data_IF_374990220841
#
_entry.id   IF_374990220841
#
_cell.length_a   1.000
_cell.length_b   1.000
_cell.length_c   1.000
_cell.angle_alpha   90.00
_cell.angle_beta   90.00
_cell.angle_gamma   90.00
#
_symmetry.space_group_name_H-M   'P 1'
#
loop_
_entity.id
_entity.type
_entity.pdbx_description
1 polymer ?
#
# COMPACT_ATOMS: atom_id res chain seq x y z
N UNK A 1 -14.86 19.21 2.16
CA UNK A 1 -13.41 18.96 1.70
C UNK A 1 -13.27 19.01 0.41
N UNK A 2 -12.72 20.28 0.33
CA UNK A 2 -11.84 20.99 -1.32
C UNK A 2 -11.80 19.66 -1.64
N UNK A 3 -12.60 19.35 -3.24
CA UNK A 3 -12.45 18.33 -3.91
C UNK A 3 -11.44 18.75 -4.94
N UNK A 4 -9.99 18.19 -5.09
CA UNK A 4 -8.90 17.96 -5.68
C UNK A 4 -9.05 17.94 -7.25
N UNK A 5 -9.15 18.36 -8.30
CA UNK A 5 -9.39 17.88 -9.58
C UNK A 5 -7.74 17.03 -9.64
N UNK A 6 -6.93 16.75 -9.60
CA UNK A 6 -5.99 15.73 -8.94
C UNK A 6 -6.12 14.32 -9.09
N UNK A 7 -7.38 14.44 -7.85
CA UNK A 7 -7.60 13.39 -7.59
C UNK A 7 -8.26 12.45 -8.60
N UNK A 8 -8.65 12.86 -9.82
CA UNK A 8 -9.79 11.84 -10.24
C UNK A 8 -9.26 11.98 -11.78
N UNK A 9 -8.56 13.54 -12.34
CA UNK A 9 -8.38 13.16 -13.91
C UNK A 9 -7.18 12.15 -14.28
N UNK A 10 -7.32 11.78 -15.55
CA UNK A 10 -7.04 11.00 -16.11
C UNK A 10 -5.30 11.18 -16.32
N UNK A 11 -4.59 10.30 -16.23
CA UNK A 11 -2.91 10.27 -15.69
C UNK A 11 -2.00 11.26 -14.92
N UNK A 12 -3.15 11.72 -13.83
CA UNK A 12 -2.46 12.40 -12.62
C UNK A 12 -1.98 11.17 -11.45
N UNK A 13 -0.55 11.36 -11.26
CA UNK A 13 0.48 10.72 -10.42
C UNK A 13 -0.77 10.66 -9.41
N UNK A 14 -1.38 11.42 -8.59
CA UNK A 14 -2.49 11.38 -6.97
C UNK A 14 -3.87 10.86 -7.39
N UNK A 15 -4.33 10.28 -8.49
CA UNK A 15 -5.59 9.69 -8.93
C UNK A 15 -5.24 8.97 -7.56
N UNK A 16 -7.17 9.16 -7.01
CA UNK A 16 -7.38 8.12 -6.07
C UNK A 16 -8.07 6.86 -6.36
N UNK A 17 -7.78 5.62 -5.76
CA UNK A 17 -8.68 4.34 -6.20
C UNK A 17 -9.97 4.55 -6.17
N UNK A 18 -10.45 5.67 -5.50
CA UNK A 18 -11.94 6.28 -5.29
C UNK A 18 -12.14 6.88 -6.10
N UNK A 19 -11.44 7.43 -7.73
CA UNK A 19 -11.94 8.47 -8.29
C UNK A 19 -13.14 8.95 -8.68
N UNK A 20 -13.99 8.03 -9.45
CA UNK A 20 -15.36 8.10 -9.74
C UNK A 20 -16.03 8.35 -9.04
N UNK A 21 -16.09 8.54 -7.35
CA UNK A 21 -16.58 8.62 -6.24
C UNK A 21 -16.59 9.86 -6.89
N UNK A 22 -15.61 10.64 -6.38
CA UNK A 22 -15.06 11.88 -6.47
C UNK A 22 -15.46 12.68 -7.44
N UNK A 23 -15.00 12.39 -8.92
CA UNK A 23 -15.43 12.72 -10.27
C UNK A 23 -16.99 12.81 -10.15
N UNK A 24 -17.61 11.95 -9.49
CA UNK A 24 -19.20 12.29 -9.22
C UNK A 24 -19.55 13.25 -8.60
N UNK A 25 -19.12 13.17 -7.10
CA UNK A 25 -19.28 14.00 -6.38
C UNK A 25 -18.68 16.09 -6.55
N UNK A 26 -17.77 15.79 -7.62
CA UNK A 26 -17.34 16.92 -7.89
C UNK A 26 -18.64 17.61 -9.06
N UNK A 27 -18.92 16.97 -9.89
CA UNK A 27 -20.19 17.29 -10.84
C UNK A 27 -21.34 17.31 -10.29
N UNK A 28 -21.65 16.57 -8.96
CA UNK A 28 -23.17 17.18 -7.90
C UNK A 28 -22.80 18.47 -7.35
N UNK A 29 -21.74 18.41 -7.47
CA UNK A 29 -21.49 20.38 -6.35
C UNK A 29 -20.87 21.55 -7.59
N UNK A 30 -20.33 21.29 -8.51
CA UNK A 30 -20.59 22.24 -9.54
C UNK A 30 -20.91 22.69 -10.43
N UNK A 31 -22.19 21.23 -10.59
CA UNK A 31 -23.26 21.33 -11.66
C UNK A 31 -22.70 20.99 -12.77
N UNK A 32 -21.33 20.57 -13.41
CA UNK A 32 -20.91 20.82 -14.64
C UNK A 32 -21.42 19.51 -15.55
N UNK A 33 -21.11 19.25 -16.96
CA UNK A 33 -22.13 18.85 -17.85
C UNK A 33 -20.91 17.15 -17.45
N UNK A 34 -21.51 16.09 -18.04
CA UNK A 34 -20.60 15.15 -18.65
C UNK A 34 -19.51 15.64 -19.32
N UNK A 35 -18.25 14.96 -19.23
CA UNK A 35 -17.17 15.15 -19.99
C UNK A 35 -16.92 13.62 -20.22
N UNK A 36 -17.26 13.39 -21.63
CA UNK A 36 -16.80 11.64 -22.44
C UNK A 36 -15.61 11.43 -21.95
N UNK A 37 -14.27 12.28 -21.67
CA UNK A 37 -12.86 11.72 -22.09
C UNK A 37 -12.69 11.45 -20.69
N UNK A 38 -13.53 11.77 -19.61
CA UNK A 38 -12.93 10.96 -18.02
C UNK A 38 -14.26 10.26 -17.34
N UNK A 39 -15.49 10.97 -17.70
CA UNK A 39 -17.14 10.07 -17.41
C UNK A 39 -16.80 8.87 -18.51
N UNK A 40 -17.19 8.16 -16.99
CA UNK A 40 -17.33 6.13 -18.00
C UNK A 40 -18.61 5.98 -17.30
N UNK A 41 -19.24 4.79 -17.43
CA UNK A 41 -20.64 4.24 -17.53
C UNK A 41 -20.49 4.02 -15.38
N UNK A 42 -19.37 3.99 -14.74
CA UNK A 42 -19.31 3.68 -13.67
C UNK A 42 -19.43 5.24 -12.43
N UNK A 43 -18.97 5.86 -13.97
CA UNK A 43 -19.00 7.73 -12.57
C UNK A 43 -20.28 7.70 -12.73
N UNK A 44 -21.17 7.37 -13.87
CA UNK A 44 -22.65 7.69 -14.15
C UNK A 44 -23.46 6.71 -13.08
N UNK A 45 -22.90 5.50 -12.61
CA UNK A 45 -23.69 4.91 -11.79
C UNK A 45 -23.29 5.64 -10.12
N UNK A 46 -21.94 5.46 -9.89
CA UNK A 46 -21.65 6.91 -8.64
C UNK A 46 -22.58 8.24 -8.91
N UNK A 47 -23.02 8.58 -9.67
CA UNK A 47 -23.84 9.99 -9.63
C UNK A 47 -25.06 9.74 -9.33
N UNK A 48 -25.78 8.12 -10.30
CA UNK A 48 -26.78 7.74 -9.53
C UNK A 48 -27.00 7.32 -7.77
N UNK A 49 -25.57 6.63 -7.67
CA UNK A 49 -26.29 6.63 -5.99
C UNK A 49 -25.40 8.21 -4.96
N UNK A 50 -24.77 8.64 -5.51
CA UNK A 50 -25.00 10.10 -4.80
C UNK A 50 -25.78 10.37 -4.74
N UNK A 51 -26.79 10.94 -5.56
CA UNK A 51 -27.96 11.17 -6.19
C UNK A 51 -29.58 10.85 -4.94
N UNK A 52 -29.02 9.48 -4.83
CA UNK A 52 -30.05 9.05 -4.28
C UNK A 52 -29.39 7.14 -4.16
N UNK A 53 -29.45 7.21 -2.54
CA UNK A 53 -28.34 5.76 -1.89
C UNK A 53 -29.20 5.05 -1.60
N UNK A 54 -30.98 4.94 -2.55
CA UNK A 54 -31.61 3.86 -2.35
C UNK A 54 -32.24 3.39 -3.94
N UNK A 55 -31.58 4.00 -4.92
CA UNK A 55 -31.92 3.98 -6.49
C UNK A 55 -31.77 2.78 -6.73
N UNK A 56 -30.79 2.12 -6.00
CA UNK A 56 -30.35 0.13 -6.26
C UNK A 56 -31.26 -0.95 -5.34
N UNK A 57 -32.25 -1.58 -5.67
CA UNK A 57 -32.75 -2.20 -5.03
C UNK A 57 -31.94 -3.07 -3.88
N UNK A 58 -32.71 -3.81 -2.71
CA UNK A 58 -31.97 -4.26 -1.38
C UNK A 58 -31.50 -6.23 -2.46
N UNK A 59 -30.02 -6.56 -1.83
CA UNK A 59 -29.45 -7.31 -2.80
C UNK A 59 -28.84 -6.95 -4.22
N UNK A 60 -28.52 -5.82 -4.72
CA UNK A 60 -28.26 -4.96 -5.41
C UNK A 60 -26.34 -5.10 -5.81
N UNK A 61 -25.62 -5.44 -6.40
CA UNK A 61 -24.49 -5.32 -6.36
C UNK A 61 -23.78 -3.64 -5.38
N UNK A 62 -24.10 -2.86 -6.58
CA UNK A 62 -23.66 -1.39 -6.21
C UNK A 62 -24.25 -0.69 -5.09
N UNK A 63 -25.01 -1.72 -4.43
CA UNK A 63 -25.73 -1.26 -2.71
C UNK A 63 -24.87 -1.76 -1.78
N UNK A 64 -24.85 -3.24 -2.19
CA UNK A 64 -23.77 -4.51 -0.94
C UNK A 64 -22.34 -3.64 -1.18
N UNK A 65 -21.80 -3.09 -2.28
CA UNK A 65 -20.68 -2.20 -2.66
C UNK A 65 -21.05 -1.10 -1.61
N UNK A 66 -21.77 0.11 -1.86
CA UNK A 66 -21.91 1.09 -1.07
C UNK A 66 -21.91 0.51 0.50
N UNK A 67 -22.93 -0.21 0.97
CA UNK A 67 -22.85 -0.60 2.17
C UNK A 67 -21.72 -0.56 2.89
N UNK A 68 -20.62 -1.65 2.15
CA UNK A 68 -19.15 -1.87 2.54
C UNK A 68 -18.74 -0.66 3.00
N UNK A 69 -18.76 -0.12 1.84
CA UNK A 69 -17.62 1.46 1.65
C UNK A 69 -18.17 2.20 2.53
N UNK A 70 -19.58 2.30 2.99
CA UNK A 70 -19.80 3.59 4.40
C UNK A 70 -19.99 3.26 5.68
N UNK A 71 -19.43 1.79 5.67
CA UNK A 71 -19.60 1.27 7.13
C UNK A 71 -17.88 0.87 7.34
N UNK A 72 -17.12 1.50 8.69
CA UNK A 72 -15.86 1.27 8.67
C UNK A 72 -16.00 -0.43 9.51
N UNK A 73 -15.75 -1.11 8.45
CA UNK A 73 -15.78 -2.40 8.83
C UNK A 73 -14.16 -3.29 8.56
N UNK A 74 -14.28 -4.56 9.33
CA UNK A 74 -13.11 -5.33 8.88
C UNK A 74 -13.10 -5.67 7.63
N UNK A 75 -14.40 -6.15 7.31
CA UNK A 75 -14.87 -6.85 6.40
C UNK A 75 -14.37 -5.84 4.57
N UNK A 76 -14.03 -4.66 4.95
CA UNK A 76 -14.14 -3.78 4.18
C UNK A 76 -12.31 -3.47 3.91
N UNK A 77 -11.98 -3.61 4.62
CA UNK A 77 -10.53 -3.67 5.14
C UNK A 77 -9.83 -4.84 4.20
N UNK A 78 -10.28 -6.15 4.72
CA UNK A 78 -9.94 -7.25 3.94
C UNK A 78 -10.23 -7.36 2.70
N UNK A 79 -11.73 -7.00 2.11
CA UNK A 79 -11.67 -6.49 0.62
C UNK A 79 -10.66 -5.70 -0.28
N UNK A 80 -10.26 -5.01 0.62
CA UNK A 80 -9.33 -3.90 -0.14
C UNK A 80 -8.10 -4.56 0.40
N UNK A 81 -7.57 -5.50 0.99
CA UNK A 81 -6.47 -6.07 1.15
C UNK A 81 -6.77 -7.10 0.21
N UNK A 82 -7.61 -7.60 0.02
CA UNK A 82 -7.23 -8.81 -1.46
C UNK A 82 -7.67 -8.44 -2.71
N UNK A 83 -7.72 -7.09 -3.05
CA UNK A 83 -8.03 -6.83 -4.13
C UNK A 83 -6.54 -6.32 -4.54
N UNK A 84 -5.34 -6.02 -3.99
CA UNK A 84 -4.60 -5.71 -4.41
C UNK A 84 -3.48 -7.30 -4.59
N UNK A 85 -3.74 -8.28 -4.47
CA UNK A 85 -3.12 -9.32 -5.00
C UNK A 85 -4.18 -9.90 -6.29
N UNK A 86 -3.18 -10.54 -7.02
CA UNK A 86 -3.41 -11.19 -8.43
C UNK A 86 -4.76 -12.43 -8.27
N UNK A 87 -5.39 -12.21 -7.20
CA UNK A 87 -6.67 -13.23 -7.05
C UNK A 87 -7.49 -12.82 -8.17
N UNK A 88 -8.70 -13.66 -8.28
CA UNK A 88 -9.17 -13.46 -9.26
C UNK A 88 -10.41 -13.06 -8.22
N UNK A 89 -11.81 -12.12 -9.30
CA UNK A 89 -12.53 -11.78 -8.45
C UNK A 89 -13.46 -12.59 -7.52
N UNK A 90 -14.04 -14.00 -8.40
CA UNK A 90 -14.44 -14.99 -8.03
C UNK A 90 -13.97 -15.75 -6.33
N UNK A 91 -12.21 -15.80 -6.49
CA UNK A 91 -11.42 -16.03 -5.76
C UNK A 91 -11.66 -14.82 -4.07
N UNK A 92 -12.21 -13.87 -4.35
CA UNK A 92 -12.12 -12.57 -3.39
C UNK A 92 -13.76 -12.63 -2.81
N UNK A 93 -14.47 -12.85 -3.84
CA UNK A 93 -15.63 -12.76 -3.31
C UNK A 93 -15.94 -14.38 -2.48
N UNK A 94 -15.70 -15.34 -2.90
CA UNK A 94 -16.16 -16.37 -1.81
C UNK A 94 -15.32 -16.25 -0.32
N UNK A 95 -13.55 -15.45 -0.54
CA UNK A 95 -12.88 -15.38 0.67
C UNK A 95 -13.69 -14.31 1.91
N UNK A 96 -14.27 -13.44 1.23
CA UNK A 96 -15.31 -12.52 1.47
C UNK A 96 -16.60 -12.47 2.16
N UNK A 97 -17.15 -13.73 1.84
CA UNK A 97 -18.73 -13.75 1.73
C UNK A 97 -19.52 -12.88 0.70
N UNK A 98 -18.93 -12.42 -0.53
CA UNK A 98 -19.71 -11.51 -1.08
C UNK A 98 -20.24 -12.14 -2.44
N UNK A 99 -20.42 -11.41 -3.18
CA UNK A 99 -21.14 -11.96 -4.56
C UNK A 99 -19.63 -11.25 -5.71
N UNK A 100 -19.18 -11.71 -6.96
CA UNK A 100 -18.67 -11.58 -7.25
C UNK A 100 -19.12 -10.14 -8.22
N UNK A 101 -20.19 -10.07 -8.47
CA UNK A 101 -20.59 -8.60 -8.65
C UNK A 101 -20.66 -7.59 -7.94
N UNK A 102 -20.89 -8.02 -6.69
CA UNK A 102 -20.41 -7.04 -5.42
C UNK A 102 -19.10 -6.87 -5.48
N UNK A 103 -17.90 -7.45 -5.66
CA UNK A 103 -16.48 -7.11 -5.46
C UNK A 103 -16.10 -6.22 -7.04
N UNK A 104 -16.76 -6.62 -8.07
CA UNK A 104 -16.74 -5.94 -9.15
C UNK A 104 -16.99 -4.75 -9.19
N UNK A 105 -18.57 -4.28 -8.22
CA UNK A 105 -19.01 -2.91 -8.29
C UNK A 105 -17.71 -2.15 -7.59
N UNK A 106 -17.53 -2.73 -6.30
CA UNK A 106 -16.66 -2.55 -4.76
C UNK A 106 -15.11 -1.57 -5.38
N UNK A 107 -14.55 -2.64 -6.26
CA UNK A 107 -13.10 -2.34 -6.82
C UNK A 107 -13.67 -1.21 -8.10
N UNK A 108 -14.96 -0.84 -8.79
CA UNK A 108 -14.73 -0.15 -9.89
C UNK A 108 -15.52 1.35 -9.11
N UNK A 109 -16.19 1.07 -8.22
CA UNK A 109 -16.28 2.51 -7.52
C UNK A 109 -15.47 3.35 -6.74
N UNK A 110 -15.44 1.98 -5.77
CA UNK A 110 -14.61 2.96 -4.42
C UNK A 110 -12.67 2.69 -4.37
N UNK A 111 -12.46 1.20 -5.06
CA UNK A 111 -10.95 1.29 -4.29
C UNK A 111 -10.54 0.26 -6.09
N UNK A 112 -10.55 1.26 -7.09
CA UNK A 112 -9.70 0.99 -8.82
C UNK A 112 -8.48 0.81 -8.90
N UNK A 113 -7.88 0.03 -8.16
CA UNK A 113 -6.52 -0.52 -7.86
C UNK A 113 -6.10 -0.98 -9.13
N UNK A 114 -6.48 -2.07 -9.53
CA UNK A 114 -6.03 -3.31 -10.52
C UNK A 114 -5.23 -2.99 -11.89
N UNK A 115 -5.91 -1.88 -12.48
CA UNK A 115 -4.36 -1.27 -13.49
C UNK A 115 -3.76 -1.12 -13.03
N UNK A 116 -3.61 -0.45 -12.06
CA UNK A 116 -2.58 -0.07 -11.78
C UNK A 116 -1.37 -0.86 -10.66
N UNK A 117 -1.44 -2.14 -10.68
CA UNK A 117 -0.72 -3.26 -9.45
C UNK A 117 0.92 -2.75 -9.76
N UNK A 118 1.01 -2.70 -11.06
CA UNK A 118 2.21 -2.49 -11.33
C UNK A 118 3.45 -1.20 -10.98
N UNK A 119 2.69 -0.54 -10.63
CA UNK A 119 3.00 1.34 -10.39
C UNK A 119 3.09 1.33 -8.52
N UNK A 120 4.38 0.47 -8.50
CA UNK A 120 3.96 -0.03 -6.94
C UNK A 120 4.43 1.28 -5.76
N UNK A 121 5.24 2.45 -6.43
CA UNK A 121 4.91 3.64 -5.80
C UNK A 121 3.83 4.05 -5.45
N UNK A 122 2.98 4.63 -6.42
CA UNK A 122 1.36 4.77 -6.84
C UNK A 122 0.49 3.79 -5.73
N UNK A 123 0.72 2.44 -5.45
CA UNK A 123 -0.20 1.41 -4.77
C UNK A 123 0.70 1.94 -3.38
N UNK A 124 1.69 1.82 -3.09
CA UNK A 124 2.28 1.92 -1.57
C UNK A 124 1.46 3.48 -1.24
N UNK A 125 1.62 4.71 -2.18
CA UNK A 125 1.06 6.02 -1.22
C UNK A 125 -0.22 6.21 -1.43
N UNK A 126 -1.35 5.53 -2.07
CA UNK A 126 -2.58 5.84 -2.57
C UNK A 126 -3.55 4.33 -2.48
N UNK A 127 -2.92 3.55 -2.39
CA UNK A 127 -3.91 2.39 -2.17
C UNK A 127 -3.84 1.87 -0.70
N UNK A 128 -2.70 1.41 -0.44
CA UNK A 128 -2.13 0.76 1.10
C UNK A 128 -1.74 2.48 1.79
N UNK A 129 -1.71 3.48 1.37
CA UNK A 129 -1.22 4.43 2.13
C UNK A 129 -0.16 4.54 2.99
N UNK A 130 0.55 3.55 3.04
CA UNK A 130 2.16 3.73 3.64
C UNK A 130 2.73 4.99 3.34
N UNK A 131 2.60 5.64 4.32
CA UNK A 131 4.12 7.24 4.10
C UNK A 131 5.16 6.51 4.97
N UNK A 132 6.49 7.02 4.26
CA UNK A 132 7.65 6.83 4.69
C UNK A 132 8.26 6.73 5.93
N UNK A 133 7.45 7.42 6.78
CA UNK A 133 7.45 6.94 8.40
C UNK A 133 7.15 6.18 9.03
N UNK A 134 6.33 5.14 8.11
CA UNK A 134 5.77 3.74 9.00
C UNK A 134 4.52 4.43 9.34
N UNK A 135 4.31 5.47 9.42
CA UNK A 135 2.92 5.66 10.19
C UNK A 135 1.44 5.36 8.82
N UNK A 136 1.16 4.23 8.73
CA UNK A 136 0.44 3.32 7.63
C UNK A 136 -1.03 4.49 8.16
N UNK A 137 -1.68 4.61 7.24
CA UNK A 137 -2.92 6.03 7.30
C UNK A 137 -4.23 5.17 7.93
N UNK A 138 -4.81 5.51 8.89
CA UNK A 138 -5.81 5.45 9.36
C UNK A 138 -6.00 3.65 10.62
N UNK A 139 -6.83 3.12 11.03
CA UNK A 139 -6.85 2.28 11.77
C UNK A 139 -5.86 1.07 11.36
N UNK A 140 -5.50 0.29 12.43
CA UNK A 140 -4.65 -0.74 12.31
C UNK A 140 -5.56 -1.66 12.75
N UNK A 141 -5.91 -2.80 12.28
CA UNK A 141 -4.44 -3.40 10.82
C UNK A 141 -4.91 -3.05 9.75
N UNK A 142 -5.99 -2.16 9.10
CA UNK A 142 -6.17 -2.52 7.81
C UNK A 142 -5.02 -2.39 6.78
N UNK A 143 -3.94 -1.10 7.41
CA UNK A 143 -2.79 -0.78 6.05
C UNK A 143 -2.01 -1.88 6.51
N UNK A 144 -1.61 -2.90 7.40
CA UNK A 144 -0.74 -3.34 7.51
C UNK A 144 -1.40 -5.05 6.43
N UNK A 145 -3.00 -4.68 6.36
CA UNK A 145 -3.46 -6.20 5.99
C UNK A 145 -2.82 -5.60 4.37
N UNK A 146 -3.05 -4.73 3.94
CA UNK A 146 -2.79 -4.03 2.50
C UNK A 146 -1.37 -4.45 2.25
N UNK A 147 -0.47 -3.59 2.86
CA UNK A 147 0.91 -4.00 2.51
C UNK A 147 1.06 -5.46 2.38
N UNK A 148 0.67 -6.45 3.40
CA UNK A 148 1.01 -7.78 3.47
C UNK A 148 0.70 -8.28 1.94
N UNK A 149 -0.83 -8.19 1.55
CA UNK A 149 -1.41 -8.17 0.01
C UNK A 149 -0.44 -7.65 -1.02
N UNK A 150 -0.17 -7.20 -1.24
CA UNK A 150 0.76 -6.01 -2.25
C UNK A 150 2.19 -6.47 -2.66
N UNK A 151 3.18 -6.59 -0.72
CA UNK A 151 3.99 -7.25 -1.23
C UNK A 151 4.21 -8.32 -1.11
N UNK A 152 3.36 -9.35 -0.44
CA UNK A 152 3.79 -11.28 -0.24
C UNK A 152 2.59 -11.92 -0.80
N UNK A 153 1.32 -11.10 -1.66
CA UNK A 153 0.12 -12.01 -2.30
C UNK A 153 -0.61 -12.41 -0.80
N UNK A 154 -1.26 -13.11 -1.73
CA UNK A 154 -3.08 -13.99 -0.84
C UNK A 154 -1.94 -14.43 0.27
N UNK A 155 -0.81 -15.68 0.07
CA UNK A 155 -0.49 -16.14 1.54
C UNK A 155 0.19 -15.63 2.31
N UNK A 156 0.44 -14.97 2.35
CA UNK A 156 0.93 -13.66 3.40
C UNK A 156 0.36 -13.36 4.33
N UNK A 157 -0.92 -12.76 2.90
CA UNK A 157 -2.10 -12.05 3.70
C UNK A 157 -2.85 -13.22 4.63
N UNK A 158 -3.02 -13.94 4.40
CA UNK A 158 -3.49 -15.17 4.78
C UNK A 158 -2.76 -15.33 6.17
N UNK A 159 -1.83 -15.65 6.27
CA UNK A 159 -0.34 -15.90 8.12
C UNK A 159 -1.28 -14.55 8.54
N UNK A 160 -1.04 -12.93 7.71
CA UNK A 160 -0.95 -11.86 8.21
C UNK A 160 -2.60 -11.61 9.16
N UNK A 161 -3.64 -11.50 8.57
CA UNK A 161 -4.79 -12.07 9.23
C UNK A 161 -4.78 -13.37 10.10
N UNK A 162 -4.42 -14.82 10.38
CA UNK A 162 -4.45 -15.26 11.34
C UNK A 162 -4.07 -15.26 12.51
N UNK A 163 -2.40 -14.10 12.24
CA UNK A 163 -1.81 -13.72 13.92
C UNK A 163 -2.48 -12.52 14.32
N UNK A 164 -3.24 -11.41 13.27
CA UNK A 164 -4.08 -10.47 14.07
C UNK A 164 -5.09 -10.26 14.27
N UNK A 165 -5.84 -11.57 14.00
CA UNK A 165 -7.06 -11.89 14.49
C UNK A 165 -7.16 -12.91 15.46
N UNK A 166 -6.23 -13.74 15.52
CA UNK A 166 -6.32 -14.45 16.53
C UNK A 166 -6.44 -16.10 16.05
N UNK A 167 -6.83 -16.36 14.84
CA UNK A 167 -7.48 -17.35 14.13
C UNK A 167 -6.39 -18.79 13.80
N UNK A 168 -6.79 -19.55 13.55
CA UNK A 168 -5.92 -20.71 12.88
C UNK A 168 -4.96 -20.46 12.32
N UNK A 169 -3.49 -20.70 11.82
CA UNK A 169 -3.06 -20.75 10.72
C UNK A 169 -3.20 -21.88 9.90
N UNK A 170 -2.86 -20.80 8.41
CA UNK A 170 -3.82 -21.71 7.31
C UNK A 170 -2.99 -23.42 7.05
N UNK A 171 -3.68 -24.22 6.95
CA UNK A 171 -3.26 -25.82 6.47
C UNK A 171 -1.72 -26.01 6.29
N UNK A 172 -1.37 -25.59 4.65
CA UNK A 172 -0.46 -25.16 4.23
C UNK A 172 0.98 -24.89 5.30
N UNK A 173 0.94 -23.61 6.06
CA UNK A 173 2.09 -23.49 7.16
C UNK A 173 1.76 -24.21 8.29
N UNK A 174 0.67 -24.60 8.78
CA UNK A 174 0.75 -25.42 9.80
C UNK A 174 1.31 -26.67 9.96
N UNK A 175 1.00 -27.26 8.91
CA UNK A 175 1.77 -28.70 8.45
C UNK A 175 3.37 -28.41 8.09
N UNK A 176 3.90 -27.48 8.15
CA UNK A 176 5.34 -27.45 8.16
C UNK A 176 5.83 -27.70 9.34
N UNK A 177 5.12 -27.53 10.67
CA UNK A 177 5.78 -27.98 12.26
C UNK A 177 5.50 -29.19 12.41
N UNK A 178 6.64 -30.20 12.22
CA UNK A 178 7.08 -31.44 12.70
C UNK A 178 7.62 -31.41 13.95
N UNK A 179 8.25 -30.94 14.77
CA UNK A 179 8.86 -31.29 15.83
C UNK A 179 8.14 -31.78 17.13
N UNK A 180 7.44 -30.08 17.37
CA UNK A 180 6.75 -29.48 18.51
C UNK A 180 5.41 -28.84 18.03
N UNK A 181 4.60 -28.72 17.31
CA UNK A 181 3.73 -28.21 16.34
C UNK A 181 3.25 -26.85 17.49
N UNK A 182 2.38 -27.14 18.83
CA UNK A 182 2.22 -26.07 19.42
C UNK A 182 3.28 -24.75 19.57
N UNK A 183 4.54 -25.78 19.78
CA UNK A 183 5.67 -24.29 20.31
C UNK A 183 6.22 -23.97 18.83
N UNK A 184 6.17 -24.45 17.76
CA UNK A 184 6.80 -24.03 16.81
C UNK A 184 5.40 -22.71 16.38
N UNK A 185 4.24 -23.61 16.20
CA UNK A 185 3.33 -21.96 15.83
C UNK A 185 3.19 -21.04 16.80
N UNK A 186 3.64 -21.02 18.24
CA UNK A 186 3.10 -20.20 19.13
C UNK A 186 5.11 -19.22 18.43
N UNK A 187 6.03 -19.63 18.63
CA UNK A 187 7.34 -19.19 17.93
C UNK A 187 7.18 -18.04 17.04
N UNK A 188 6.27 -19.00 15.52
CA UNK A 188 6.14 -18.62 14.42
C UNK A 188 4.55 -17.21 14.36
N UNK A 189 3.89 -17.24 15.40
CA UNK A 189 3.22 -16.09 15.54
C UNK A 189 3.79 -15.17 16.41
N UNK A 190 4.76 -15.47 17.43
CA UNK A 190 5.56 -14.29 18.23
C UNK A 190 6.61 -13.58 16.72
N UNK A 191 6.65 -14.03 16.32
CA UNK A 191 8.02 -13.64 15.25
C UNK A 191 7.08 -12.62 14.00
N UNK A 192 5.85 -13.49 13.29
CA UNK A 192 4.88 -12.29 12.99
C UNK A 192 4.31 -11.47 13.63
N UNK A 193 4.01 -11.44 14.85
CA UNK A 193 3.55 -10.07 15.75
C UNK A 193 4.53 -9.48 15.57
N UNK A 194 5.69 -9.49 16.32
CA UNK A 194 7.36 -8.76 16.13
C UNK A 194 7.65 -8.11 14.85
N UNK A 195 7.28 -8.45 13.85
CA UNK A 195 7.60 -7.71 12.45
C UNK A 195 6.64 -6.95 12.32
N UNK A 196 5.38 -7.33 12.66
CA UNK A 196 4.02 -6.32 12.42
C UNK A 196 4.57 -5.08 13.39
N UNK A 197 4.55 -5.34 14.66
CA UNK A 197 5.39 -4.18 15.47
C UNK A 197 6.45 -3.10 14.79
N UNK A 198 7.17 -3.78 14.13
CA UNK A 198 8.33 -3.13 13.82
C UNK A 198 7.82 -2.22 12.54
N UNK A 199 7.26 -3.36 11.74
CA UNK A 199 6.53 -2.01 10.55
C UNK A 199 5.59 -0.97 10.90
N UNK A 200 4.76 -1.22 12.45
CA UNK A 200 3.72 -0.39 12.89
C UNK A 200 4.67 0.88 14.04
N UNK A 201 6.36 0.81 14.04
CA UNK A 201 6.76 1.65 14.99
C UNK A 201 6.84 3.51 14.37
N UNK A 202 6.23 4.10 15.49
CA UNK A 202 6.17 5.51 15.24
C UNK A 202 7.27 6.31 15.40
N UNK A 203 8.18 5.77 16.10
CA UNK A 203 9.12 5.85 17.17
C UNK A 203 10.38 5.46 16.84
N UNK A 204 11.78 6.25 16.72
CA UNK A 204 13.36 5.87 16.84
C UNK A 204 13.60 4.60 17.82
N UNK A 205 12.74 5.32 19.40
CA UNK A 205 12.92 4.55 20.31
C UNK A 205 12.37 3.38 20.34
N UNK A 206 10.93 3.47 19.80
CA UNK A 206 9.79 2.26 19.97
C UNK A 206 10.36 0.69 18.80
N UNK A 207 11.58 1.65 17.86
CA UNK A 207 11.85 0.64 16.83
C UNK A 207 13.59 -0.17 17.67
N UNK A 208 14.23 0.49 18.34
CA UNK A 208 14.98 0.24 19.04
C UNK A 208 14.61 -0.82 20.24
N UNK A 209 13.79 -0.62 21.15
CA UNK A 209 13.10 -1.64 21.99
C UNK A 209 12.90 -2.98 21.49
N UNK A 210 11.89 -2.43 20.66
CA UNK A 210 11.76 -3.69 19.25
C UNK A 210 13.09 -4.07 18.91
N UNK A 211 13.85 -4.25 18.47
CA UNK A 211 15.03 -4.76 17.90
C UNK A 211 15.72 -5.44 18.67
N UNK A 212 15.82 -5.09 20.17
CA UNK A 212 16.23 -5.19 21.21
C UNK A 212 15.51 -7.13 21.76
N UNK A 213 14.09 -6.80 21.82
CA UNK A 213 13.32 -7.73 21.85
C UNK A 213 13.80 -8.78 21.33
N UNK A 214 13.76 -8.40 19.62
CA UNK A 214 13.94 -9.28 18.34
C UNK A 214 15.63 -10.03 18.83
N UNK A 215 16.33 -9.63 19.11
CA UNK A 215 17.56 -10.38 19.78
C UNK A 215 17.27 -11.35 21.19
N UNK A 216 16.40 -11.07 22.11
CA UNK A 216 16.62 -11.79 23.05
C UNK A 216 15.04 -12.93 22.86
N UNK A 217 14.26 -12.69 21.56
CA UNK A 217 13.70 -13.87 21.00
C UNK A 217 14.35 -14.71 20.57
N UNK A 218 15.62 -14.50 19.42
CA UNK A 218 16.27 -15.09 18.87
C UNK A 218 17.68 -16.18 20.00
N UNK A 219 17.71 -15.37 20.86
CA UNK A 219 18.72 -15.98 21.87
C UNK A 219 17.79 -17.43 22.57
N UNK A 220 16.79 -17.02 23.09
CA UNK A 220 15.56 -18.07 23.40
C UNK A 220 15.52 -18.76 22.76
N UNK A 221 15.07 -18.52 21.44
CA UNK A 221 14.97 -19.56 20.49
C UNK A 221 16.30 -20.53 20.27
N UNK A 222 17.40 -20.10 19.85
CA UNK A 222 18.94 -20.77 20.27
C UNK A 222 18.67 -21.72 21.31
N UNK A 223 18.42 -21.50 22.80
CA UNK A 223 18.88 -22.23 23.71
C UNK A 223 17.20 -23.39 23.68
N UNK A 224 16.06 -23.24 23.02
CA UNK A 224 15.31 -23.90 23.09
C UNK A 224 15.61 -24.72 21.81
N UNK A 225 16.30 -24.57 21.70
CA UNK A 225 17.28 -25.95 19.78
C UNK A 225 15.91 -25.35 18.76
N UNK A 226 16.04 -24.03 18.81
CA UNK A 226 15.22 -23.89 17.13
C UNK A 226 16.17 -23.81 16.40
N UNK A 227 16.40 -24.44 15.01
CA UNK A 227 16.87 -23.85 14.36
C UNK A 227 16.64 -22.52 13.34
N UNK A 228 17.59 -21.64 14.01
CA UNK A 228 17.59 -20.07 13.61
C UNK A 228 18.01 -20.03 12.32
N UNK A 229 17.20 -20.24 11.22
CA UNK A 229 17.58 -20.34 9.84
C UNK A 229 18.05 -18.92 10.01
N UNK A 230 18.90 -18.70 8.87
CA UNK A 230 19.00 -16.97 8.74
C UNK A 230 17.93 -16.90 7.79
N UNK A 231 16.67 -16.75 8.13
CA UNK A 231 15.41 -16.35 7.16
C UNK A 231 15.59 -15.29 7.26
N UNK A 232 15.62 -14.65 5.58
CA UNK A 232 16.48 -14.01 4.61
C UNK A 232 15.20 -12.74 4.80
N UNK A 233 14.17 -12.93 5.61
CA UNK A 233 12.64 -11.97 5.36
C UNK A 233 12.89 -10.91 6.82
N UNK A 234 13.71 -11.36 7.93
CA UNK A 234 14.46 -10.45 8.81
C UNK A 234 15.84 -9.25 8.21
N UNK A 235 16.68 -10.30 7.78
CA UNK A 235 17.87 -9.23 7.31
C UNK A 235 17.49 -8.31 6.75
N UNK A 236 17.10 -8.54 5.23
CA UNK A 236 16.35 -7.73 4.34
C UNK A 236 15.59 -6.43 4.89
N UNK A 237 14.97 -6.76 6.00
CA UNK A 237 14.42 -5.89 6.44
C UNK A 237 15.42 -4.75 7.75
N UNK A 238 15.76 -5.52 8.16
CA UNK A 238 17.10 -4.73 9.14
C UNK A 238 18.40 -4.27 8.45
N UNK A 239 18.47 -5.04 7.02
CA UNK A 239 19.48 -4.15 6.50
C UNK A 239 18.92 -2.84 5.69
N UNK A 240 17.42 -3.15 5.30
CA UNK A 240 16.76 -2.00 4.63
C UNK A 240 16.65 -0.70 5.70
N UNK A 241 16.19 -1.36 7.31
CA UNK A 241 16.18 -0.11 8.19
C UNK A 241 17.48 0.46 8.91
N UNK A 242 18.76 -0.26 8.27
CA UNK A 242 20.06 0.34 8.87
C UNK A 242 20.48 1.13 7.84
N UNK A 243 19.78 0.71 6.33
CA UNK A 243 20.28 1.65 4.91
C UNK A 243 19.31 2.90 5.51
N UNK A 244 17.75 3.07 6.01
CA UNK A 244 17.28 3.87 6.28
C UNK A 244 17.46 4.66 7.32
N UNK A 245 18.02 4.45 8.56
CA UNK A 245 18.57 4.89 9.63
C UNK A 245 19.77 5.59 9.65
N UNK A 246 20.04 7.17 9.47
CA UNK A 246 21.11 8.13 9.67
C UNK A 246 22.29 7.86 9.81
N UNK A 247 23.36 8.24 9.24
CA UNK A 247 24.77 7.99 9.03
C UNK A 247 24.86 8.89 10.30
N UNK A 248 25.59 7.75 11.52
CA UNK A 248 26.35 8.50 12.82
C UNK A 248 25.81 9.70 13.43
N UNK A 249 25.21 9.57 14.46
CA UNK A 249 25.48 10.07 15.92
C UNK A 249 26.92 9.31 16.56
N UNK A 250 27.88 9.48 15.82
CA UNK A 250 29.38 8.72 16.33
C UNK A 250 30.10 10.18 16.59
N UNK A 251 29.69 11.55 17.25
CA UNK A 251 30.88 12.29 17.28
C UNK A 251 31.72 11.36 18.98
N UNK A 252 32.38 10.56 18.19
CA UNK A 252 33.85 10.19 18.86
C UNK A 252 34.96 11.29 18.35
N UNK A 253 35.37 12.06 19.14
CA UNK A 253 36.47 13.06 19.09
C UNK A 253 37.61 11.85 18.58
N UNK A 254 38.34 12.47 17.47
CA UNK A 254 39.56 11.82 17.13
C UNK A 254 40.45 13.14 16.60
N UNK A 255 41.64 13.60 17.90
CA UNK A 255 42.18 15.13 16.95
C UNK A 255 43.47 14.35 16.63
N UNK A 256 42.97 13.73 14.81
CA UNK A 256 44.56 14.50 14.07
C UNK A 256 43.94 13.99 12.79
N UNK A 257 44.17 15.08 11.98
CA UNK A 257 44.11 14.76 10.39
C UNK A 257 44.70 16.32 9.75
N UNK A 258 45.70 16.31 9.69
CA UNK A 258 47.02 17.33 8.55
C UNK A 258 45.90 17.94 7.34
N UNK A 259 46.18 19.34 6.80
CA UNK A 259 45.23 19.86 5.92
C UNK A 259 46.67 19.35 4.28
N UNK A 260 45.47 18.94 3.73
CA UNK A 260 46.14 18.80 2.10
C UNK A 260 45.15 19.42 1.47
N UNK A 261 45.47 20.82 1.30
CA UNK A 261 44.86 21.63 0.14
C UNK A 261 45.66 21.63 -1.12
N UNK A 262 44.57 20.97 -2.24
CA UNK A 262 45.15 21.28 -3.65
C UNK A 262 44.02 21.99 -4.62
N UNK A 263 43.92 22.98 -5.17
CA UNK A 263 43.54 23.18 -7.00
C UNK A 263 42.38 23.18 -7.39
N UNK A 264 41.49 23.99 -7.48
CA UNK A 264 40.64 24.26 -8.06
C UNK A 264 40.98 24.80 -9.86
N UNK A 265 40.51 24.16 -10.42
CA UNK A 265 40.58 23.75 -12.03
C UNK A 265 39.20 24.63 -12.62
N UNK A 266 39.67 25.52 -12.97
CA UNK A 266 38.50 26.76 -13.67
C UNK A 266 37.79 25.67 -15.11
N UNK A 267 36.49 25.55 -14.30
CA UNK A 267 35.58 24.96 -15.72
C UNK A 267 35.21 26.27 -16.70
N UNK A 268 35.16 25.71 -18.11
CA UNK A 268 35.22 26.82 -19.24
C UNK A 268 33.70 26.83 -19.59
N UNK A 269 33.21 28.02 -19.99
CA UNK A 269 32.11 28.29 -20.03
C UNK A 269 31.28 27.58 -21.35
N UNK A 270 29.77 27.41 -20.84
CA UNK A 270 28.92 26.62 -21.78
C UNK A 270 28.24 27.38 -23.10
N UNK A 271 28.51 26.84 -23.77
CA UNK A 271 27.80 27.82 -25.02
C UNK A 271 26.33 27.70 -25.24
N UNK A 272 25.78 29.08 -25.46
CA UNK A 272 24.50 29.19 -25.28
C UNK A 272 23.46 28.62 -26.80
N UNK A 273 22.29 28.29 -26.68
CA UNK A 273 21.57 27.78 -26.99
C UNK A 273 21.14 28.62 -28.56
N UNK A 274 20.92 27.19 -29.10
CA UNK A 274 20.82 27.72 -30.91
C UNK A 274 19.13 27.73 -31.10
N UNK A 275 18.75 29.63 -30.94
CA UNK A 275 17.61 29.65 -31.67
C UNK A 275 17.10 28.91 -32.80
N UNK A 276 16.10 27.90 -32.76
CA UNK A 276 15.39 27.64 -34.01
C UNK A 276 14.01 28.46 -34.73
N UNK A 277 14.57 28.50 -35.57
CA UNK A 277 13.35 29.95 -35.98
C UNK A 277 12.35 28.68 -36.33
N UNK A 278 10.45 29.57 -36.53
CA UNK A 278 9.67 28.75 -37.09
C UNK A 278 10.03 28.87 -38.74
N UNK A 279 9.37 27.60 -39.63
CA UNK A 279 9.60 28.21 -41.10
C UNK A 279 8.19 28.35 -41.18
N UNK A 280 7.88 29.42 -42.46
CA UNK A 280 6.65 29.33 -42.47
C UNK A 280 5.97 29.21 -43.56
N UNK A 281 5.23 28.13 -44.19
CA UNK A 281 4.43 27.46 -45.21
C UNK A 281 3.12 28.40 -45.65
N UNK A 282 2.90 28.78 -46.39
CA UNK A 282 3.09 29.01 -47.45
C UNK A 282 1.48 28.20 -48.02
N UNK A 283 0.92 29.04 -48.21
CA UNK A 283 -0.10 28.86 -49.30
C UNK A 283 -0.73 28.25 -50.61
N UNK A 284 -1.52 27.47 -50.74
CA UNK A 284 -1.65 27.43 -52.34
C UNK A 284 -3.35 26.75 -52.10
N UNK A 285 -4.70 27.63 -52.32
CA UNK A 285 -4.87 27.57 -53.25
C UNK A 285 -4.77 26.75 -54.45
N UNK A 286 -5.92 25.50 -54.69
CA UNK A 286 -6.85 25.44 -56.08
C UNK A 286 -8.12 24.87 -55.26
#
# INVERSE_FOLDING_TARGET
MEINPMDWLPHSFSRSPAWRMLRAEYRVHEKTRPDPSVDDEWTEVALKLIRSPGAFGPGHPVQAAFALWTREHESRWLLEARLLTAQSFDEIAAACSLSTAAVEAYHELFFHVRPRLDARDWVMAMAVRSAPMNDFAGPQPAGIWKYAAFTGGPRVLEVVLAVTLGRPLPAWKSETFLKNPPLEEAYFRTKVKFTLAVLTARSDHRLGSLVELGEQLRALAAEAGFAVSADPLLPLMGEILSALGCPGSGVSESPNRPTVGKALKKRAPRPAPVSVQPTRGESREE
#
